data_IF_278115104354
#
_entry.id   IF_278115104354
#
_cell.length_a   1.000
_cell.length_b   1.000
_cell.length_c   1.000
_cell.angle_alpha   90.00
_cell.angle_beta   90.00
_cell.angle_gamma   90.00
#
_symmetry.space_group_name_H-M   'P 1'
#
loop_
_entity.id
_entity.type
_entity.pdbx_description
1 polymer ?
#
# COMPACT_ATOMS: atom_id res chain seq x y z
N UNK A 1 -15.31 10.14 9.96
CA UNK A 1 -15.16 8.47 10.40
C UNK A 1 -15.18 8.42 9.14
N UNK A 2 -15.10 8.19 8.18
CA UNK A 2 -15.08 7.77 6.65
C UNK A 2 -14.61 6.26 6.27
N UNK A 3 -15.56 5.27 5.64
CA UNK A 3 -16.13 4.42 5.68
C UNK A 3 -14.73 3.15 4.75
N UNK A 4 -13.40 4.79 4.82
CA UNK A 4 -12.24 3.86 4.06
C UNK A 4 -11.36 3.06 5.64
N UNK A 5 -11.41 3.35 6.52
CA UNK A 5 -10.66 2.81 7.68
C UNK A 5 -11.28 1.33 7.94
N UNK A 6 -12.21 0.88 7.74
CA UNK A 6 -13.09 -0.44 8.08
C UNK A 6 -12.27 -1.47 7.22
N UNK A 7 -11.93 -1.18 5.87
CA UNK A 7 -12.00 -2.17 4.89
C UNK A 7 -10.16 -2.41 5.29
N UNK A 8 -9.79 -2.47 6.43
CA UNK A 8 -7.88 -2.86 6.34
C UNK A 8 -7.84 -3.73 7.50
N UNK A 9 -8.92 -3.79 8.60
CA UNK A 9 -9.15 -4.70 9.52
C UNK A 9 -9.60 -5.69 9.71
N UNK A 10 -10.29 -6.21 9.13
CA UNK A 10 -10.26 -7.49 8.56
C UNK A 10 -9.55 -8.54 7.94
N UNK A 11 -8.85 -8.38 7.46
CA UNK A 11 -7.64 -8.46 6.56
C UNK A 11 -5.92 -9.54 7.28
N UNK A 12 -6.11 -9.98 8.24
CA UNK A 12 -4.89 -10.41 8.76
C UNK A 12 -4.98 -12.01 7.48
N UNK A 13 -4.89 -11.58 7.11
CA UNK A 13 -4.65 -12.64 5.69
C UNK A 13 -2.82 -12.99 5.71
N UNK A 14 -2.37 -14.55 5.63
CA UNK A 14 -0.90 -14.71 5.83
C UNK A 14 -0.67 -14.15 4.70
N UNK A 15 -0.75 -13.61 3.40
CA UNK A 15 -0.50 -12.52 1.99
C UNK A 15 0.25 -11.25 3.03
N UNK A 16 -1.07 -10.72 4.23
CA UNK A 16 -0.63 -9.79 4.64
C UNK A 16 0.45 -9.67 5.67
N UNK A 17 0.72 -10.54 6.41
CA UNK A 17 1.87 -10.75 7.60
C UNK A 17 2.73 -10.72 6.85
N UNK A 18 3.37 -11.78 5.83
CA UNK A 18 4.85 -12.14 4.89
C UNK A 18 4.99 -10.41 4.53
N UNK A 19 4.00 -9.74 3.76
CA UNK A 19 4.25 -8.13 3.23
C UNK A 19 4.73 -7.48 4.09
N UNK A 20 3.91 -7.11 5.43
CA UNK A 20 4.41 -6.64 6.61
C UNK A 20 5.83 -7.07 7.12
N UNK A 21 6.28 -8.30 7.35
CA UNK A 21 7.49 -9.51 7.46
C UNK A 21 8.64 -8.76 6.37
N UNK A 22 8.46 -8.78 5.26
CA UNK A 22 9.19 -8.40 3.76
C UNK A 22 9.56 -7.14 3.93
N UNK A 23 8.70 -6.18 4.62
CA UNK A 23 8.45 -4.51 4.66
C UNK A 23 9.31 -4.12 5.93
N UNK A 24 9.17 -4.68 6.64
CA UNK A 24 10.04 -4.41 8.00
C UNK A 24 11.67 -4.95 7.84
N UNK A 25 11.60 -6.03 7.08
CA UNK A 25 12.81 -6.85 6.65
C UNK A 25 14.14 -5.99 5.60
N UNK A 26 13.15 -5.27 4.84
CA UNK A 26 13.94 -4.14 4.16
C UNK A 26 13.93 -3.12 5.15
N UNK A 27 13.32 -2.71 5.83
CA UNK A 27 14.14 -1.53 7.00
C UNK A 27 15.01 -2.15 7.48
N UNK A 28 15.83 -3.32 7.69
CA UNK A 28 16.68 -4.31 8.55
C UNK A 28 15.66 -4.22 10.15
N UNK A 29 14.48 -4.34 9.99
CA UNK A 29 14.04 -4.26 11.33
C UNK A 29 13.42 -6.09 11.56
N UNK A 30 13.58 -6.36 12.31
CA UNK A 30 13.28 -8.02 12.53
C UNK A 30 12.10 -7.91 14.08
N UNK A 31 11.33 -8.39 13.69
CA UNK A 31 10.27 -8.66 15.13
C UNK A 31 9.73 -9.72 15.27
N UNK A 32 9.23 -10.37 16.59
CA UNK A 32 8.86 -11.84 16.45
C UNK A 32 7.21 -11.86 15.56
N UNK A 33 7.35 -13.30 15.14
CA UNK A 33 5.63 -13.08 14.72
C UNK A 33 4.37 -12.81 15.45
N UNK A 34 4.44 -12.80 16.72
CA UNK A 34 3.35 -12.64 17.28
C UNK A 34 3.16 -10.90 17.50
N UNK A 35 4.34 -10.37 17.54
CA UNK A 35 4.39 -8.45 16.78
C UNK A 35 3.61 -8.23 16.04
N UNK A 36 3.58 -9.06 15.12
CA UNK A 36 3.58 -8.88 13.59
C UNK A 36 2.12 -8.68 13.48
N UNK A 37 1.02 -9.30 14.52
CA UNK A 37 -0.35 -9.50 14.23
C UNK A 37 -0.72 -8.19 15.35
N UNK A 38 0.35 -7.36 16.09
CA UNK A 38 0.05 -6.51 16.90
C UNK A 38 -0.18 -5.72 16.32
N UNK A 39 1.03 -5.34 15.40
CA UNK A 39 1.83 -3.69 14.46
C UNK A 39 0.06 -3.66 13.51
N UNK A 40 -0.19 -4.55 13.10
CA UNK A 40 -1.64 -4.24 12.10
C UNK A 40 -2.70 -3.95 13.03
N UNK A 41 -3.12 -3.99 13.88
CA UNK A 41 -4.36 -3.80 15.06
C UNK A 41 -3.87 -2.44 15.60
N UNK A 42 -3.48 -2.31 15.48
CA UNK A 42 -2.31 -0.62 17.08
C UNK A 42 -1.92 0.46 16.14
N UNK A 43 -3.28 1.24 15.85
CA UNK A 43 -2.82 2.43 15.57
C UNK A 43 -1.71 3.46 16.02
N UNK A 44 -1.15 4.56 15.34
CA UNK A 44 -0.67 5.50 15.96
C UNK A 44 0.66 4.67 16.88
N UNK A 45 0.94 3.80 16.13
CA UNK A 45 2.41 3.64 16.67
C UNK A 45 3.34 3.62 15.52
N UNK A 46 5.06 3.49 16.04
CA UNK A 46 5.64 3.91 15.34
C UNK A 46 6.06 3.02 14.16
N UNK A 47 5.75 1.46 14.34
CA UNK A 47 5.99 0.27 13.56
C UNK A 47 4.69 0.25 12.52
N UNK A 48 3.49 0.92 12.63
CA UNK A 48 2.39 0.95 12.15
C UNK A 48 2.64 2.44 10.73
N UNK A 49 2.63 3.34 11.27
CA UNK A 49 3.58 4.57 10.99
C UNK A 49 4.36 4.35 10.08
N UNK A 50 5.76 3.40 10.08
CA UNK A 50 6.60 3.39 9.32
C UNK A 50 5.77 2.58 7.92
N UNK A 51 5.05 1.45 8.38
CA UNK A 51 4.17 0.47 7.47
C UNK A 51 3.21 1.19 6.42
N UNK A 52 2.77 2.00 7.03
CA UNK A 52 1.12 2.72 6.20
C UNK A 52 1.89 3.70 4.48
N UNK A 53 2.85 3.86 4.73
CA UNK A 53 3.16 4.84 3.70
C UNK A 53 3.45 3.65 2.28
N UNK A 54 4.59 2.73 2.62
CA UNK A 54 4.81 1.48 1.59
C UNK A 54 3.62 0.52 1.51
N UNK A 55 2.64 -0.11 2.59
CA UNK A 55 1.23 -0.56 2.10
C UNK A 55 0.48 0.47 1.17
N UNK A 56 0.45 1.42 1.21
CA UNK A 56 -0.43 2.24 0.39
C UNK A 56 0.39 2.26 -1.35
N UNK A 57 1.27 2.27 -1.31
CA UNK A 57 2.36 2.15 -2.75
C UNK A 57 2.09 0.51 -3.18
N UNK A 58 2.04 -0.10 -2.51
CA UNK A 58 1.65 -1.67 -2.78
C UNK A 58 0.55 -1.64 -3.34
N UNK A 59 -0.97 -1.35 -2.36
CA UNK A 59 -2.36 -1.01 -3.14
C UNK A 59 -2.31 -0.39 -4.60
N UNK A 60 -1.87 0.69 -4.62
CA UNK A 60 -1.92 1.23 -6.28
C UNK A 60 -0.59 0.15 -7.08
N UNK A 61 0.42 -0.28 -6.45
CA UNK A 61 0.83 -0.89 -7.77
C UNK A 61 0.19 -2.32 -8.27
N UNK A 62 -0.92 -2.75 -7.12
CA UNK A 62 -1.92 -3.59 -7.56
C UNK A 62 -3.18 -3.23 -8.15
N UNK A 63 -3.04 -1.64 -8.18
CA UNK A 63 -4.52 -1.20 -9.33
C UNK A 63 -3.89 -0.70 -10.78
N UNK A 64 -2.65 -0.46 -10.13
CA UNK A 64 -1.63 -0.03 -11.90
C UNK A 64 -1.26 -1.22 -12.75
N UNK A 65 -1.30 -2.33 -12.23
CA UNK A 65 -1.62 -3.61 -12.68
C UNK A 65 -2.42 -3.97 -13.17
N UNK A 66 -4.13 -4.05 -12.58
CA UNK A 66 -5.29 -3.87 -13.31
C UNK A 66 -5.60 -3.28 -14.53
N UNK A 67 -5.15 -2.12 -14.05
CA UNK A 67 -4.99 -1.16 -15.79
C UNK A 67 -4.36 -1.19 -16.69
N UNK A 68 -2.97 -1.49 -16.26
CA UNK A 68 -2.46 -1.66 -17.80
C UNK A 68 -2.48 -2.95 -18.02
N UNK A 69 -3.32 -4.36 -17.44
CA UNK A 69 -4.34 -5.29 -17.93
C UNK A 69 -5.05 -5.54 -19.06
N UNK A 70 -6.30 -4.26 -18.42
CA UNK A 70 -7.21 -4.07 -19.36
C UNK A 70 -6.40 -2.95 -20.33
N UNK A 71 -5.75 -2.53 -20.65
CA UNK A 71 -5.35 -1.40 -21.19
C UNK A 71 -4.67 -2.31 -22.44
N UNK A 72 -3.94 -3.19 -22.07
CA UNK A 72 -3.70 -4.55 -22.87
C UNK A 72 -4.62 -5.39 -23.42
N UNK A 73 -5.49 -5.74 -22.80
CA UNK A 73 -6.67 -6.43 -23.23
C UNK A 73 -7.16 -5.03 -24.63
N UNK A 74 -7.90 -4.16 -24.07
CA UNK A 74 -8.54 -3.17 -25.29
C UNK A 74 -7.57 -2.97 -26.36
N UNK A 75 -6.07 -2.78 -26.26
CA UNK A 75 -5.33 -2.86 -27.25
C UNK A 75 -5.34 -4.08 -27.95
N UNK A 76 -5.48 -5.18 -27.97
CA UNK A 76 -5.50 -7.22 -28.01
C UNK A 76 -6.63 -6.79 -29.02
N UNK A 77 -7.89 -6.44 -28.91
CA UNK A 77 -9.16 -6.39 -29.18
C UNK A 77 -9.07 -5.31 -30.69
N UNK A 78 -8.23 -4.40 -30.47
CA UNK A 78 -7.94 -3.65 -32.31
C UNK A 78 -7.06 -4.07 -32.78
N UNK A 79 -5.99 -4.97 -32.36
CA UNK A 79 -5.30 -5.48 -33.21
C UNK A 79 -5.45 -6.85 -33.71
N UNK A 80 -6.37 -7.37 -32.89
CA UNK A 80 -7.70 -8.46 -33.93
C UNK A 80 -8.26 -8.10 -34.72
N UNK A 81 -8.68 -6.84 -34.89
CA UNK A 81 -9.89 -6.05 -35.55
C UNK A 81 -8.72 -5.65 -37.06
N UNK A 82 -7.78 -5.04 -36.62
CA UNK A 82 -6.74 -4.71 -38.00
C UNK A 82 -6.21 -5.55 -38.26
N UNK A 83 -6.11 -6.56 -37.87
CA UNK A 83 -5.10 -8.07 -38.64
C UNK A 83 -6.34 -8.91 -39.43
N UNK A 84 -7.85 -8.35 -39.07
CA UNK A 84 -8.84 -9.05 -39.76
C UNK A 84 -8.93 -8.68 -41.45
N UNK A 85 -8.40 -7.37 -41.90
CA UNK A 85 -8.43 -6.58 -43.03
C UNK A 85 -9.50 -6.04 -43.18
N UNK A 86 -10.68 -5.71 -42.19
CA UNK A 86 -11.54 -4.71 -42.41
C UNK A 86 -11.73 -3.36 -42.33
N UNK A 87 -10.27 -2.87 -41.49
CA UNK A 87 -9.70 -1.70 -41.69
C UNK A 87 -9.06 -0.75 -43.01
N UNK A 88 -9.01 -2.35 -44.00
CA UNK A 88 -8.90 -1.79 -45.73
C UNK A 88 -9.68 -1.38 -46.32
N UNK A 89 -11.15 -1.67 -46.40
CA UNK A 89 -12.57 -1.77 -46.72
C UNK A 89 -12.36 -0.05 -47.28
N UNK A 90 -12.89 -0.01 -48.60
CA UNK A 90 -13.24 1.51 -49.00
C UNK A 90 -14.21 2.27 -48.24
N UNK A 91 -14.45 3.71 -47.86
CA UNK A 91 -14.64 4.50 -47.39
C UNK A 91 -16.20 4.48 -47.74
N UNK A 92 -16.80 4.32 -48.60
CA UNK A 92 -17.65 4.12 -49.79
C UNK A 92 -19.03 2.81 -49.03
N UNK A 93 -18.28 2.15 -48.29
CA UNK A 93 -18.46 0.29 -48.13
C UNK A 93 -19.05 0.59 -46.40
N UNK A 94 -20.32 0.28 -46.14
CA UNK A 94 -21.11 -0.04 -44.96
C UNK A 94 -20.22 -0.34 -44.00
N UNK A 95 -20.43 0.71 -42.74
CA UNK A 95 -19.96 0.32 -41.56
C UNK A 95 -18.58 1.68 -41.43
N UNK A 96 -18.25 2.25 -42.52
CA UNK A 96 -17.35 3.57 -42.42
C UNK A 96 -17.38 4.00 -41.49
N UNK A 97 -18.41 4.52 -40.39
CA UNK A 97 -18.59 5.30 -39.50
C UNK A 97 -18.11 4.73 -38.09
N UNK A 98 -18.19 3.64 -38.18
CA UNK A 98 -17.66 2.73 -37.37
C UNK A 98 -16.39 2.21 -37.28
N UNK A 99 -15.93 2.65 -38.75
CA UNK A 99 -14.25 2.26 -38.58
C UNK A 99 -13.50 3.51 -38.37
N UNK A 100 -14.40 4.56 -39.07
CA UNK A 100 -13.46 5.69 -38.42
C UNK A 100 -13.66 5.78 -36.70
N UNK A 101 -14.68 5.22 -35.96
CA UNK A 101 -14.99 5.40 -34.39
C UNK A 101 -13.69 4.68 -33.93
N UNK A 102 -13.72 3.35 -35.01
CA UNK A 102 -12.86 2.64 -33.76
C UNK A 102 -11.58 3.16 -34.16
N UNK A 103 -11.22 3.83 -35.12
CA UNK A 103 -9.62 4.66 -35.29
C UNK A 103 -9.53 5.76 -34.45
N UNK A 104 -10.77 6.20 -33.57
CA UNK A 104 -10.21 6.86 -32.95
C UNK A 104 -10.79 6.78 -31.50
N UNK A 105 -10.97 5.78 -31.17
CA UNK A 105 -10.65 4.92 -30.17
C UNK A 105 -9.24 4.27 -29.66
N UNK A 106 -8.65 3.47 -31.34
CA UNK A 106 -7.26 3.47 -31.05
C UNK A 106 -5.86 4.95 -30.68
N UNK A 107 -6.39 5.84 -31.46
CA UNK A 107 -5.69 7.00 -30.81
C UNK A 107 -5.72 7.47 -29.72
N UNK A 108 -7.33 7.25 -29.25
CA UNK A 108 -7.57 6.97 -27.44
C UNK A 108 -6.48 6.67 -26.43
N UNK A 109 -6.29 5.43 -27.14
CA UNK A 109 -6.01 4.24 -26.25
C UNK A 109 -4.57 4.86 -26.16
N UNK A 110 -3.59 5.11 -27.58
CA UNK A 110 -2.21 5.41 -27.66
C UNK A 110 -1.86 6.07 -26.61
N UNK A 111 -2.89 7.39 -26.24
CA UNK A 111 -2.18 8.46 -25.32
C UNK A 111 -3.05 7.66 -24.28
N UNK A 112 -3.93 6.84 -23.31
CA UNK A 112 -4.02 6.38 -22.32
C UNK A 112 -2.96 5.62 -21.72
N UNK A 113 -1.85 5.34 -22.80
CA UNK A 113 -1.09 4.16 -22.91
C UNK A 113 0.07 5.34 -22.23
N UNK A 114 0.57 6.36 -22.97
CA UNK A 114 1.81 7.76 -22.69
C UNK A 114 1.10 8.04 -20.89
N UNK A 115 0.08 8.39 -20.69
CA UNK A 115 -0.34 8.93 -19.37
C UNK A 115 -0.33 7.46 -18.46
N UNK A 116 -0.39 6.87 -18.62
CA UNK A 116 -0.16 5.22 -17.86
C UNK A 116 1.25 5.23 -17.60
N UNK A 117 2.61 5.16 -18.39
CA UNK A 117 3.68 5.37 -18.29
C UNK A 117 4.51 6.37 -17.51
N UNK A 118 3.57 7.52 -18.03
CA UNK A 118 4.19 8.58 -17.07
C UNK A 118 3.57 8.16 -15.44
N UNK A 119 2.32 8.10 -15.21
CA UNK A 119 2.00 7.75 -13.92
C UNK A 119 3.00 6.36 -13.41
N UNK A 120 3.03 5.44 -14.06
CA UNK A 120 4.40 4.56 -13.81
C UNK A 120 5.34 5.05 -13.28
N UNK A 121 6.28 6.17 -14.24
CA UNK A 121 7.76 6.61 -13.51
C UNK A 121 7.26 7.36 -12.32
N UNK A 122 6.27 8.53 -12.14
CA UNK A 122 5.54 9.11 -11.19
C UNK A 122 5.87 8.11 -9.66
N UNK A 123 5.47 6.58 -9.72
CA UNK A 123 5.27 5.65 -8.73
C UNK A 123 6.83 5.57 -8.41
N UNK A 124 7.16 4.83 -9.19
CA UNK A 124 8.26 4.20 -8.89
C UNK A 124 9.14 5.07 -8.76
N UNK A 125 9.33 6.83 -9.05
CA UNK A 125 10.39 7.69 -8.39
C UNK A 125 9.81 7.84 -7.09
N UNK A 126 8.08 8.12 -6.62
CA UNK A 126 7.74 8.10 -5.24
C UNK A 126 8.01 6.84 -4.42
N UNK A 127 8.23 5.88 -5.17
CA UNK A 127 8.37 4.59 -4.27
C UNK A 127 10.00 4.46 -3.77
N UNK A 128 10.67 4.86 -4.56
CA UNK A 128 12.40 4.88 -3.87
C UNK A 128 12.86 6.02 -3.79
N UNK A 129 12.07 7.39 -3.60
CA UNK A 129 12.48 8.24 -2.30
C UNK A 129 11.79 8.40 -1.01
N UNK A 130 10.24 7.74 -1.16
CA UNK A 130 9.40 7.25 -0.22
C UNK A 130 10.59 5.98 0.82
N UNK A 131 10.99 5.31 0.27
CA UNK A 131 12.15 3.90 0.54
C UNK A 131 13.08 4.74 1.23
N UNK A 132 13.80 5.16 0.50
CA UNK A 132 15.06 5.95 0.95
C UNK A 132 15.21 6.82 2.31
N UNK A 133 13.54 7.13 2.44
CA UNK A 133 13.57 8.12 3.43
C UNK A 133 13.62 7.45 4.63
N UNK A 134 12.62 6.31 4.76
CA UNK A 134 12.32 5.03 5.50
C UNK A 134 12.71 4.41 6.10
N UNK A 135 14.23 3.77 5.15
CA UNK A 135 15.61 2.90 5.58
C UNK A 135 16.41 3.92 6.39
N UNK A 136 16.70 5.46 5.91
CA UNK A 136 17.01 6.25 6.81
C UNK A 136 16.62 6.59 8.40
N UNK A 137 15.11 6.57 8.56
CA UNK A 137 14.38 6.99 9.57
C UNK A 137 14.42 5.28 10.70
N UNK A 138 14.26 4.50 9.66
CA UNK A 138 14.83 2.98 10.41
C UNK A 138 15.93 3.03 10.98
N UNK A 139 17.18 3.36 10.65
CA UNK A 139 18.58 3.58 11.05
C UNK A 139 18.73 4.57 12.22
N UNK A 140 17.95 5.52 12.49
CA UNK A 140 18.06 6.53 13.24
C UNK A 140 17.06 5.92 14.25
N UNK A 141 15.86 4.90 14.12
CA UNK A 141 15.04 4.18 14.93
C UNK A 141 16.05 3.63 16.00
N UNK A 142 16.70 2.85 15.45
CA UNK A 142 17.53 1.74 15.69
C UNK A 142 18.72 2.27 16.74
N UNK A 143 19.12 3.05 16.30
CA UNK A 143 20.07 4.21 17.17
C UNK A 143 20.13 4.78 18.87
N UNK A 144 18.65 5.07 17.82
CA UNK A 144 17.75 5.75 18.86
C UNK A 144 17.42 5.24 20.25
N UNK A 145 16.71 3.34 19.59
CA UNK A 145 16.28 2.78 20.71
C UNK A 145 17.76 1.75 21.65
N UNK A 146 19.15 1.63 20.77
CA UNK A 146 20.27 0.80 21.66
C UNK A 146 20.76 2.46 22.70
N UNK A 147 20.56 3.48 22.36
CA UNK A 147 20.78 4.45 23.43
C UNK A 147 19.79 4.25 24.76
N UNK A 148 18.04 4.34 24.17
CA UNK A 148 17.45 4.23 25.19
C UNK A 148 17.58 3.22 26.40
N UNK A 149 18.01 1.95 25.26
CA UNK A 149 18.08 0.69 25.92
C UNK A 149 19.10 0.57 26.71
N UNK A 150 20.00 1.23 26.25
CA UNK A 150 21.51 1.34 27.36
C UNK A 150 21.42 2.20 28.88
N UNK A 151 20.60 3.35 28.23
CA UNK A 151 20.43 3.92 30.07
C UNK A 151 19.19 3.68 30.27
N UNK A 152 18.05 2.71 29.92
CA UNK A 152 17.21 2.53 30.76
C UNK A 152 17.73 0.84 31.79
N UNK A 153 18.76 -0.09 30.78
CA UNK A 153 19.69 -0.69 31.29
C UNK A 153 20.32 -0.02 32.75
N UNK A 154 20.88 1.06 32.83
CA UNK A 154 21.82 1.62 33.77
C UNK A 154 20.63 2.11 34.81
N UNK A 155 19.68 3.12 34.28
CA UNK A 155 18.75 3.60 35.08
C UNK A 155 17.80 2.81 36.41
N UNK A 156 17.89 1.72 35.91
CA UNK A 156 17.08 0.97 36.18
C UNK A 156 17.31 -0.65 37.09
N UNK A 157 18.97 -0.92 36.62
CA UNK A 157 19.41 -2.03 37.45
C UNK A 157 20.18 -1.15 38.82
N UNK A 158 18.38 -2.08 39.64
CA UNK A 158 18.83 -1.90 41.02
C UNK A 158 19.56 -2.94 41.74
N UNK A 159 20.11 -3.03 43.13
CA UNK A 159 20.90 -4.34 43.41
C UNK A 159 20.34 -5.73 43.41
N UNK A 160 18.98 -5.76 43.19
CA UNK A 160 17.54 -7.21 43.55
C UNK A 160 17.27 -7.13 42.16
N UNK A 161 17.32 -6.53 40.78
CA UNK A 161 16.84 -6.48 39.55
C UNK A 161 17.43 -6.78 38.34
N UNK A 162 18.15 -7.72 37.71
CA UNK A 162 18.96 -7.41 36.48
C UNK A 162 18.37 -6.76 35.22
N UNK A 163 18.55 -5.61 35.17
CA UNK A 163 18.41 -4.92 33.81
C UNK A 163 19.28 -4.61 32.71
N UNK A 164 19.65 -5.87 32.10
CA UNK A 164 20.47 -6.13 30.87
C UNK A 164 20.11 -5.46 30.02
N UNK A 165 20.94 -4.86 29.13
CA UNK A 165 20.65 -3.88 27.59
C UNK A 165 19.73 -4.74 26.82
N UNK A 166 19.93 -6.15 26.75
CA UNK A 166 18.99 -7.10 25.89
C UNK A 166 17.63 -7.12 26.37
N UNK A 167 17.56 -6.83 27.92
CA UNK A 167 16.02 -7.31 28.25
C UNK A 167 15.45 -5.93 28.00
N UNK A 168 16.24 -4.70 28.42
CA UNK A 168 15.82 -3.53 28.08
C UNK A 168 15.56 -2.82 26.64
N UNK A 169 16.19 -4.13 25.55
CA UNK A 169 15.59 -3.34 23.69
C UNK A 169 14.34 -4.21 23.81
N UNK A 170 14.31 -5.41 24.47
CA UNK A 170 13.14 -6.29 24.07
C UNK A 170 12.03 -5.49 24.92
N UNK A 171 12.41 -5.17 25.85
CA UNK A 171 11.40 -4.10 26.52
C UNK A 171 10.80 -2.89 26.03
N UNK A 172 11.67 -2.28 25.22
CA UNK A 172 11.23 -0.84 24.37
C UNK A 172 10.16 -1.35 23.21
N UNK A 173 11.11 -2.31 22.91
CA UNK A 173 10.46 -3.13 21.15
C UNK A 173 9.04 -3.67 22.02
N UNK A 174 8.59 -4.29 22.53
CA UNK A 174 7.44 -4.81 22.99
C UNK A 174 6.52 -3.51 23.91
N UNK A 175 7.34 -2.46 24.47
CA UNK A 175 6.06 -1.08 25.14
C UNK A 175 5.98 -0.74 23.17
N UNK A 176 6.43 0.08 22.67
CA UNK A 176 6.42 0.66 21.32
C UNK A 176 5.35 -0.59 19.99
N UNK A 177 5.69 -1.18 20.14
CA UNK A 177 4.48 -2.21 19.42
C UNK A 177 3.35 -2.01 20.11
N UNK A 178 2.94 -2.60 21.28
CA UNK A 178 1.74 -1.89 21.98
C UNK A 178 0.98 -0.54 22.14
N UNK A 179 1.92 0.20 22.34
CA UNK A 179 1.74 1.65 22.70
C UNK A 179 2.07 2.47 22.09
N UNK A 180 1.40 3.70 21.96
CA UNK A 180 1.45 4.81 21.59
C UNK A 180 2.23 5.53 22.71
N UNK A 181 4.00 6.09 21.97
CA UNK A 181 3.91 7.56 22.74
C UNK A 181 3.01 8.18 23.74
N UNK A 182 2.65 8.68 22.71
CA UNK A 182 1.49 9.69 23.62
C UNK A 182 0.25 8.85 24.49
N UNK A 183 0.07 7.41 24.12
CA UNK A 183 -0.72 6.86 25.56
C UNK A 183 0.75 7.15 27.06
N UNK A 184 0.95 6.80 26.57
CA UNK A 184 2.83 6.65 27.84
C UNK A 184 2.47 8.09 28.25
N UNK A 185 2.69 9.21 28.04
CA UNK A 185 2.58 10.10 28.66
C UNK A 185 1.12 11.13 29.49
N UNK A 186 -0.11 10.24 29.11
CA UNK A 186 -1.10 10.49 29.49
C UNK A 186 -1.43 10.09 30.81
N UNK A 187 -0.54 9.45 31.21
CA UNK A 187 -0.21 8.82 32.27
C UNK A 187 -1.68 7.54 32.88
N UNK A 188 -2.13 7.83 32.45
CA UNK A 188 -3.11 6.39 32.53
C UNK A 188 -3.02 5.24 33.02
N UNK A 189 -3.59 4.74 34.07
CA UNK A 189 -3.23 3.65 35.25
C UNK A 189 -3.32 2.36 34.43
N UNK A 190 -4.73 2.14 33.57
CA UNK A 190 -5.04 1.55 32.66
C UNK A 190 -3.53 1.06 31.93
N UNK A 191 -3.09 1.79 30.90
CA UNK A 191 -1.87 1.48 29.72
C UNK A 191 -0.79 1.15 30.77
N UNK A 192 0.00 1.64 31.81
CA UNK A 192 1.00 1.21 32.62
C UNK A 192 0.68 0.07 33.68
N UNK A 193 -0.37 -0.24 33.74
CA UNK A 193 -1.27 -1.70 34.21
C UNK A 193 -1.07 -3.13 32.99
N UNK A 194 -1.62 -2.61 32.12
CA UNK A 194 -1.84 -3.64 30.66
C UNK A 194 0.51 -3.80 30.25
N UNK A 195 1.16 -2.74 30.59
CA UNK A 195 2.70 -2.64 30.28
C UNK A 195 3.59 -4.01 31.57
N UNK A 196 2.83 -3.87 32.86
CA UNK A 196 3.31 -4.22 33.85
C UNK A 196 2.60 -5.76 33.67
N UNK A 197 1.67 -5.59 33.11
CA UNK A 197 1.15 -7.21 33.08
C UNK A 197 1.90 -7.83 31.86
N UNK A 198 2.35 -7.10 30.88
CA UNK A 198 2.69 -7.99 29.68
C UNK A 198 4.13 -8.07 29.54
N UNK A 199 4.94 -7.47 30.70
CA UNK A 199 6.50 -7.40 31.15
C UNK A 199 6.61 -8.36 32.26
N UNK A 200 5.54 -8.75 33.53
CA UNK A 200 5.45 -9.44 34.03
C UNK A 200 6.26 -8.53 35.30
N UNK A 201 6.33 -7.42 35.38
CA UNK A 201 7.29 -7.00 36.40
C UNK A 201 6.45 -5.33 36.95
N UNK A 202 6.17 -5.26 37.66
CA UNK A 202 5.84 -3.52 38.56
C UNK A 202 6.84 -2.76 38.44
N UNK A 203 6.09 -1.51 38.18
CA UNK A 203 7.26 -0.55 38.21
C UNK A 203 6.48 0.68 38.94
N UNK A 204 7.30 1.33 40.18
CA UNK A 204 6.90 2.62 41.04
C UNK A 204 7.07 3.88 39.94
N UNK A 205 5.84 4.84 40.68
CA UNK A 205 5.49 5.79 40.15
C UNK A 205 6.92 6.10 39.27
N UNK A 206 8.38 6.02 40.40
CA UNK A 206 9.41 6.92 39.78
C UNK A 206 10.25 6.20 38.94
N UNK A 207 10.30 4.98 38.65
CA UNK A 207 10.84 4.54 37.95
C UNK A 207 9.82 4.03 36.28
N UNK A 208 8.74 4.39 36.60
CA UNK A 208 7.53 5.00 35.16
C UNK A 208 8.30 6.16 34.80
N UNK A 209 8.28 6.96 35.91
CA UNK A 209 8.92 8.96 34.92
C UNK A 209 10.07 8.73 34.32
N UNK A 210 11.27 7.84 35.04
CA UNK A 210 12.25 7.51 34.47
C UNK A 210 12.16 6.60 33.45
N UNK A 211 11.09 5.90 32.81
CA UNK A 211 11.04 5.64 31.13
C UNK A 211 10.55 6.21 30.76
N UNK A 212 10.04 7.21 30.48
CA UNK A 212 9.18 8.16 30.14
C UNK A 212 9.99 9.38 29.61
N UNK A 213 11.19 9.85 30.87
CA UNK A 213 12.31 10.47 30.07
C UNK A 213 13.18 10.12 29.37
N UNK A 214 13.33 8.62 29.77
CA UNK A 214 14.69 8.09 28.57
C UNK A 214 13.56 8.03 27.28
N UNK A 215 12.30 7.89 26.96
CA UNK A 215 12.09 7.98 25.89
C UNK A 215 11.98 8.81 25.16
N UNK A 216 12.51 9.82 24.79
CA UNK A 216 12.04 11.55 24.42
C UNK A 216 12.89 11.17 23.09
N UNK A 217 14.03 10.43 23.07
CA UNK A 217 14.60 10.43 21.97
C UNK A 217 14.21 9.47 20.68
N UNK A 218 13.38 8.37 21.23
CA UNK A 218 12.75 7.66 20.10
C UNK A 218 11.73 8.28 20.04
N UNK A 219 10.74 9.30 20.88
CA UNK A 219 9.59 10.55 20.09
C UNK A 219 9.74 11.42 19.25
N UNK A 220 11.24 11.81 19.34
CA UNK A 220 11.63 12.82 18.70
C UNK A 220 11.91 12.16 16.97
N UNK A 221 12.43 11.35 16.55
CA UNK A 221 12.82 10.16 15.53
C UNK A 221 11.15 9.71 14.80
N UNK A 222 10.17 9.41 16.08
CA UNK A 222 9.00 9.36 15.24
C UNK A 222 8.02 10.67 15.22
N UNK A 223 8.29 11.82 15.81
CA UNK A 223 7.75 12.66 15.28
C UNK A 223 8.67 13.42 13.94
N UNK A 224 9.75 13.19 13.77
CA UNK A 224 10.62 13.55 12.70
C UNK A 224 10.03 12.75 11.38
N UNK A 225 9.68 10.96 11.92
CA UNK A 225 9.11 10.05 10.92
C UNK A 225 7.39 11.24 10.25
N UNK A 226 7.04 11.29 11.18
CA UNK A 226 5.59 11.64 10.73
C UNK A 226 5.40 12.96 9.74
N UNK A 227 6.41 14.11 10.24
CA UNK A 227 6.38 15.12 9.25
C UNK A 227 7.40 14.65 7.90
N UNK A 228 8.05 13.76 7.79
CA UNK A 228 8.14 13.17 6.43
C UNK A 228 7.21 12.38 5.81
N UNK A 229 6.68 11.69 5.97
CA UNK A 229 5.60 10.51 5.76
C UNK A 229 4.60 11.66 5.15
N UNK A 230 4.32 12.72 6.06
CA UNK A 230 2.97 13.13 5.49
C UNK A 230 3.33 13.89 3.83
N UNK A 231 4.62 14.60 3.70
CA UNK A 231 5.05 14.94 2.55
C UNK A 231 4.84 14.31 1.32
N UNK A 232 4.68 12.50 1.43
CA UNK A 232 4.33 12.15 0.37
C UNK A 232 2.93 11.52 0.24
N UNK A 233 2.06 11.65 1.54
CA UNK A 233 0.47 11.63 1.28
C UNK A 233 0.12 12.22 0.33
N UNK A 234 -0.08 12.96 0.16
CA UNK A 234 -0.53 13.80 -1.11
C UNK A 234 -0.43 13.16 -2.49
N UNK A 235 0.58 13.35 -2.72
CA UNK A 235 1.31 12.60 -4.09
C UNK A 235 0.98 10.95 -4.10
N UNK A 236 0.89 10.38 -2.70
CA UNK A 236 0.32 8.52 -3.18
C UNK A 236 -1.81 9.35 -3.16
N UNK A 237 -2.12 9.90 -2.80
CA UNK A 237 -3.65 10.26 -3.25
C UNK A 237 -3.63 10.39 -4.25
N UNK A 238 -3.13 11.37 -4.78
CA UNK A 238 -2.84 11.94 -6.03
C UNK A 238 -3.01 10.94 -6.95
N UNK A 239 -2.00 10.21 -6.98
CA UNK A 239 -1.36 8.72 -7.81
C UNK A 239 -2.52 8.06 -7.92
N UNK A 240 -2.90 7.41 -6.50
CA UNK A 240 -4.27 6.55 -6.78
C UNK A 240 -5.08 7.09 -7.10
N UNK A 241 -5.64 8.55 -7.40
CA UNK A 241 -6.57 8.98 -8.14
C UNK A 241 -6.88 9.23 -9.49
N UNK A 242 -5.50 9.41 -9.90
CA UNK A 242 -5.38 8.97 -11.29
C UNK A 242 -5.80 8.17 -11.64
N UNK A 243 -5.08 6.83 -10.94
CA UNK A 243 -4.93 5.37 -11.74
C UNK A 243 -6.45 5.16 -11.90
N UNK A 244 -7.02 4.72 -10.51
CA UNK A 244 -8.83 4.68 -10.49
C UNK A 244 -9.40 5.76 -11.50
N UNK A 245 -9.13 7.30 -11.86
CA UNK A 245 -10.09 7.64 -13.04
C UNK A 245 -9.68 6.76 -14.62
N UNK A 246 -8.46 6.54 -14.35
CA UNK A 246 -7.77 5.89 -15.53
C UNK A 246 -8.16 4.21 -15.83
N UNK A 247 -8.86 3.45 -14.90
CA UNK A 247 -9.23 2.51 -14.84
C UNK A 247 -10.57 2.60 -14.98
N UNK A 248 -11.26 3.48 -14.41
CA UNK A 248 -12.76 3.59 -15.60
C UNK A 248 -12.56 3.87 -16.52
N UNK A 249 -11.93 4.62 -16.72
CA UNK A 249 -12.03 5.27 -18.74
C UNK A 249 -11.48 4.25 -19.38
N UNK A 250 -10.42 3.34 -18.94
CA UNK A 250 -10.35 2.16 -19.95
C UNK A 250 -11.46 0.97 -19.87
N UNK A 251 -11.59 0.68 -18.80
CA UNK A 251 -13.20 0.17 -18.72
C UNK A 251 -14.15 0.26 -19.81
N UNK A 252 -14.41 1.07 -19.81
CA UNK A 252 -15.64 2.14 -20.53
C UNK A 252 -15.21 1.87 -21.88
N UNK A 253 -14.07 2.35 -22.69
CA UNK A 253 -13.42 2.00 -23.59
C UNK A 253 -13.54 0.71 -24.35
N UNK A 254 -13.06 -0.14 -23.22
CA UNK A 254 -13.36 -1.62 -23.79
C UNK A 254 -14.49 -2.13 -23.85
N UNK A 255 -15.96 -1.72 -23.23
CA UNK A 255 -17.08 -2.30 -23.55
C UNK A 255 -17.44 -1.35 -24.92
N UNK A 256 -16.80 0.26 -25.02
CA UNK A 256 -17.67 1.00 -26.36
C UNK A 256 -16.57 -0.29 -27.64
N UNK A 257 -15.82 -0.40 -27.04
CA UNK A 257 -14.87 -1.06 -28.67
C UNK A 257 -15.63 -2.27 -29.01
N UNK A 258 -16.47 -3.18 -28.20
CA UNK A 258 -17.08 -4.17 -27.99
C UNK A 258 -18.22 -4.10 -28.91
N UNK A 259 -18.88 -2.97 -28.21
CA UNK A 259 -19.75 -2.62 -28.82
C UNK A 259 -19.90 -2.06 -30.26
N UNK A 260 -18.73 -1.17 -30.88
CA UNK A 260 -18.61 -0.96 -32.12
C UNK A 260 -18.25 -2.35 -32.67
N UNK A 261 -17.66 -3.31 -32.01
CA UNK A 261 -17.45 -4.49 -33.06
C UNK A 261 -18.62 -5.44 -33.22
N UNK A 262 -19.29 -4.96 -32.66
CA UNK A 262 -20.83 -5.78 -32.49
C UNK A 262 -21.33 -5.32 -34.11
N UNK A 263 -21.49 -3.81 -34.29
CA UNK A 263 -22.08 -3.04 -35.69
C UNK A 263 -20.78 -3.46 -37.11
N UNK A 264 -20.12 -3.96 -36.66
CA UNK A 264 -19.04 -4.60 -37.96
C UNK A 264 -20.10 -5.62 -38.94
N UNK A 265 -20.53 -5.20 -40.01
CA UNK A 265 -21.28 -6.25 -40.72
C UNK A 265 -20.74 -7.90 -41.02
N UNK A 266 -19.06 -7.90 -41.52
CA UNK A 266 -18.31 -8.64 -41.40
C UNK A 266 -16.98 -9.02 -40.70
N UNK A 267 -17.10 -8.78 -39.56
CA UNK A 267 -16.07 -8.44 -38.43
C UNK A 267 -17.06 -9.25 -37.38
N UNK A 268 -16.41 -10.49 -36.83
CA UNK A 268 -16.58 -10.81 -35.41
C UNK A 268 -15.58 -11.30 -34.73
N UNK A 269 -15.91 -10.47 -32.90
CA UNK A 269 -14.68 -11.31 -32.57
C UNK A 269 -14.67 -13.40 -32.11
N UNK A 270 -13.19 -13.44 -32.30
CA UNK A 270 -12.99 -14.67 -32.71
C UNK A 270 -13.47 -15.22 -30.89
N UNK A 271 -14.57 -16.36 -30.29
CA UNK A 271 -14.86 -16.60 -29.12
C UNK A 271 -13.97 -16.88 -28.09
N UNK A 272 -13.24 -17.88 -28.95
CA UNK A 272 -11.60 -18.50 -28.17
C UNK A 272 -10.76 -17.93 -28.14
N UNK A 273 -10.33 -16.51 -29.01
CA UNK A 273 -9.81 -15.70 -28.79
C UNK A 273 -9.84 -14.66 -27.46
N UNK A 274 -11.31 -14.35 -27.31
CA UNK A 274 -11.87 -13.56 -26.33
C UNK A 274 -12.09 -14.38 -24.92
N UNK A 275 -12.05 -15.47 -24.94
CA UNK A 275 -11.80 -16.57 -23.67
C UNK A 275 -10.66 -16.57 -23.13
N UNK A 276 -9.82 -16.66 -24.02
CA UNK A 276 -8.05 -17.04 -23.67
C UNK A 276 -7.89 -15.69 -23.05
N UNK A 277 -8.49 -14.44 -23.65
CA UNK A 277 -8.43 -12.75 -23.39
C UNK A 277 -8.19 -12.40 -22.20
N UNK A 278 -10.17 -13.11 -21.48
CA UNK A 278 -10.67 -12.99 -20.30
C UNK A 278 -10.11 -13.32 -19.47
N UNK A 279 -9.46 -14.89 -19.60
CA UNK A 279 -8.93 -15.36 -18.64
C UNK A 279 -7.48 -14.55 -17.95
N UNK A 280 -7.33 -13.57 -18.44
CA UNK A 280 -6.22 -13.23 -17.57
C UNK A 280 -6.56 -11.85 -17.33
N UNK A 281 -8.00 -11.51 -17.22
CA UNK A 281 -8.39 -10.06 -16.90
C UNK A 281 -9.69 -10.39 -15.76
N UNK A 282 -9.58 -11.61 -14.98
CA UNK A 282 -10.17 -12.38 -14.02
C UNK A 282 -10.66 -11.47 -12.78
N UNK A 283 -11.21 -9.67 -13.54
CA UNK A 283 -11.00 -8.99 -11.97
C UNK A 283 -12.53 -8.36 -12.46
N UNK A 284 -13.73 -8.68 -11.87
CA UNK A 284 -14.85 -7.55 -12.10
C UNK A 284 -15.45 -6.60 -13.60
N UNK A 285 -15.04 -7.33 -14.62
CA UNK A 285 -15.79 -6.93 -15.53
C UNK A 285 -16.89 -7.58 -15.56
N UNK A 286 -17.29 -8.53 -15.30
CA UNK A 286 -18.52 -9.49 -15.64
C UNK A 286 -19.90 -9.36 -14.74
N UNK A 287 -19.43 -8.30 -13.82
CA UNK A 287 -20.64 -8.00 -12.65
C UNK A 287 -21.70 -7.17 -12.52
N UNK A 288 -21.15 -6.47 -14.12
CA UNK A 288 -22.23 -5.36 -14.53
C UNK A 288 -23.72 -5.74 -15.64
N UNK A 289 -23.28 -7.18 -15.78
CA UNK A 289 -24.75 -7.54 -16.61
C UNK A 289 -25.29 -9.16 -16.15
N UNK A 290 -25.39 -9.05 -14.59
CA UNK A 290 -26.60 -9.77 -14.10
C UNK A 290 -27.34 -8.83 -13.13
N UNK A 291 -27.20 -7.59 -13.40
CA UNK A 291 -28.92 -6.55 -12.69
C UNK A 291 -29.33 -6.17 -13.93
N UNK A 292 -30.44 -6.78 -15.00
CA UNK A 292 -31.45 -6.48 -15.49
C UNK A 292 -32.22 -7.58 -15.54
#
# INVERSE_FOLDING_TARGET
>A
MTESEHTLTSWQSTYHLITVQRLLGHFNISLPDDALHIISNTQNTFYHQLLALPLKNIFNGVILGQVQDYLIYAQKILIDYFMSGESSRHEAEPGASVREDLEAQHNFLAKQDDTLQQIMTKHKQLIAQSQAILIAISQDWQQALDIVATQLAQNLSSTEDIFTTELSQQFCQNLLIRHSLAELNNSEALAWQAIEHNNQRHFTSSQRQVILDTLEPLLAVQQTMSKKIDLYQDEILMIQTQLQQLQQTIKQVIVDLVKLIDLLPNYQINEKQLEMNQAAIDFDIITSESNN
#
